data_IF_288842130722
#
_entry.id   IF_288842130722
#
_cell.length_a   1.000
_cell.length_b   1.000
_cell.length_c   1.000
_cell.angle_alpha   90.00
_cell.angle_beta   90.00
_cell.angle_gamma   90.00
#
_symmetry.space_group_name_H-M   'P 1'
#
loop_
_entity.id
_entity.type
_entity.pdbx_description
1 polymer ?
#
# COMPACT_ATOMS: atom_id res chain seq x y z
N UNK A 1 -19.03 -26.22 21.27
CA UNK A 1 -18.70 -27.01 19.80
C UNK A 1 -17.46 -27.60 20.28
N UNK A 2 -17.41 -29.21 19.85
CA UNK A 2 -16.53 -30.00 20.13
C UNK A 2 -15.10 -30.04 19.23
N UNK A 3 -14.33 -30.08 19.15
CA UNK A 3 -12.95 -30.01 17.89
C UNK A 3 -13.14 -30.78 17.16
N UNK A 4 -14.24 -31.75 16.93
CA UNK A 4 -14.15 -32.47 15.41
C UNK A 4 -15.25 -31.55 14.83
N UNK A 5 -16.31 -30.61 15.25
CA UNK A 5 -17.10 -29.56 15.05
C UNK A 5 -16.08 -28.92 14.33
N UNK A 6 -15.39 -28.16 14.60
CA UNK A 6 -14.34 -26.88 14.43
C UNK A 6 -13.56 -26.94 13.46
N UNK A 7 -13.27 -28.35 13.83
CA UNK A 7 -12.35 -28.62 12.05
C UNK A 7 -13.17 -28.95 11.05
N UNK A 8 -14.28 -29.17 11.07
CA UNK A 8 -15.51 -29.34 9.61
C UNK A 8 -15.78 -28.19 9.88
N UNK A 9 -16.01 -26.98 10.88
CA UNK A 9 -16.55 -25.46 10.48
C UNK A 9 -15.31 -25.14 9.35
N UNK A 10 -13.86 -25.55 9.86
CA UNK A 10 -12.98 -24.43 9.08
C UNK A 10 -13.08 -25.11 7.55
N UNK A 11 -12.76 -26.78 7.48
CA UNK A 11 -12.94 -27.56 6.03
C UNK A 11 -14.04 -26.66 5.23
N UNK A 12 -15.23 -26.60 5.72
CA UNK A 12 -16.31 -25.87 4.97
C UNK A 12 -16.14 -24.17 4.82
N UNK A 13 -15.85 -23.85 6.10
CA UNK A 13 -15.48 -22.10 5.34
C UNK A 13 -14.12 -21.88 4.05
N UNK A 14 -13.46 -22.93 4.04
CA UNK A 14 -12.20 -23.07 3.33
C UNK A 14 -12.85 -22.82 1.88
N UNK A 15 -13.80 -24.32 1.87
CA UNK A 15 -14.17 -24.58 0.46
C UNK A 15 -15.43 -23.73 0.48
N UNK A 16 -15.86 -23.06 0.67
CA UNK A 16 -16.97 -21.88 0.54
C UNK A 16 -16.09 -20.90 -0.10
N UNK A 17 -15.10 -20.58 0.75
CA UNK A 17 -14.36 -19.11 0.23
C UNK A 17 -13.52 -19.80 -1.11
N UNK A 18 -12.95 -20.75 -1.18
CA UNK A 18 -12.29 -21.30 -2.69
C UNK A 18 -13.40 -21.11 -3.74
N UNK A 19 -14.85 -21.92 -3.56
CA UNK A 19 -16.12 -21.83 -4.70
C UNK A 19 -15.74 -19.99 -4.82
N UNK A 20 -16.31 -19.34 -3.43
CA UNK A 20 -16.89 -17.56 -4.35
C UNK A 20 -15.34 -17.05 -5.10
N UNK A 21 -14.46 -17.27 -4.82
CA UNK A 21 -13.40 -17.10 -5.90
C UNK A 21 -13.00 -17.36 -6.96
N UNK A 22 -13.04 -18.83 -6.87
CA UNK A 22 -13.36 -19.31 -8.85
C UNK A 22 -14.62 -19.12 -8.76
N UNK A 23 -15.50 -18.81 -8.92
CA UNK A 23 -16.87 -18.49 -9.23
C UNK A 23 -16.56 -17.18 -9.86
N UNK A 24 -15.89 -16.09 -9.42
CA UNK A 24 -15.73 -14.48 -9.49
C UNK A 24 -14.46 -14.20 -10.17
N UNK A 25 -13.80 -14.86 -10.14
CA UNK A 25 -11.96 -14.14 -10.82
C UNK A 25 -11.39 -15.58 -11.74
N UNK A 26 -11.92 -16.64 -11.43
CA UNK A 26 -11.06 -17.58 -12.30
C UNK A 26 -10.46 -18.61 -10.95
N UNK A 27 -9.79 -19.75 -11.34
CA UNK A 27 -9.07 -20.63 -10.96
C UNK A 27 -8.13 -20.04 -9.83
N UNK A 28 -8.60 -21.42 -8.86
CA UNK A 28 -8.00 -20.92 -7.72
C UNK A 28 -6.42 -21.82 -7.58
N UNK A 29 -5.07 -20.66 -7.06
CA UNK A 29 -3.83 -21.61 -7.36
C UNK A 29 -3.73 -22.36 -6.40
N UNK A 30 -2.93 -23.33 -6.43
CA UNK A 30 -2.75 -24.86 -5.91
C UNK A 30 -2.07 -24.72 -5.17
N UNK A 31 -1.50 -23.64 -4.10
CA UNK A 31 -0.75 -23.00 -3.25
C UNK A 31 -1.21 -21.50 -2.78
N UNK A 32 -0.91 -20.97 -1.40
CA UNK A 32 -1.24 -20.22 -1.34
C UNK A 32 0.06 -19.45 -0.56
N UNK A 33 0.78 -18.54 -1.07
CA UNK A 33 2.10 -17.91 -0.46
C UNK A 33 1.78 -17.52 1.33
N UNK A 34 2.72 -17.83 1.99
CA UNK A 34 2.57 -17.75 3.47
C UNK A 34 3.37 -16.87 3.51
N UNK A 35 3.08 -15.65 4.36
CA UNK A 35 3.48 -14.85 5.36
C UNK A 35 4.97 -15.35 6.70
N UNK A 36 6.12 -15.98 6.09
CA UNK A 36 6.86 -16.38 7.08
C UNK A 36 6.73 -15.97 8.92
N UNK A 37 6.73 -15.03 8.77
CA UNK A 37 6.36 -14.27 10.19
C UNK A 37 5.06 -14.26 10.94
N UNK A 38 4.26 -14.49 10.58
CA UNK A 38 2.83 -15.01 10.50
C UNK A 38 2.79 -16.74 10.70
N UNK A 39 3.72 -17.24 10.66
CA UNK A 39 3.71 -18.51 11.11
C UNK A 39 3.34 -19.01 12.71
N UNK A 40 2.09 -19.50 12.88
CA UNK A 40 1.81 -19.72 14.13
C UNK A 40 0.19 -18.60 14.46
N UNK A 41 0.70 -17.43 13.85
CA UNK A 41 -0.52 -16.42 14.19
C UNK A 41 -1.16 -16.54 13.21
N UNK A 42 -1.10 -16.84 11.79
CA UNK A 42 -1.84 -17.14 10.36
C UNK A 42 -1.82 -18.43 9.71
N UNK A 43 -2.42 -19.23 10.63
CA UNK A 43 -1.59 -20.76 10.02
C UNK A 43 -2.69 -20.90 8.96
N UNK A 44 -3.75 -20.83 8.85
CA UNK A 44 -4.78 -21.47 7.82
C UNK A 44 -5.38 -20.39 6.73
N UNK A 45 -3.86 -19.68 6.92
CA UNK A 45 -4.27 -18.18 5.57
C UNK A 45 -2.66 -17.81 5.19
N UNK A 46 -3.08 -16.94 3.93
CA UNK A 46 -1.74 -16.70 3.38
C UNK A 46 -2.14 -15.51 2.15
N UNK A 47 -1.15 -15.10 1.51
CA UNK A 47 -1.70 -14.28 0.34
C UNK A 47 -1.85 -15.27 -1.13
N UNK A 48 -2.20 -15.09 -2.29
CA UNK A 48 -2.05 -15.17 -3.58
C UNK A 48 -2.65 -14.36 -4.53
N UNK A 49 -1.81 -14.84 -5.85
CA UNK A 49 -2.21 -14.27 -6.84
C UNK A 49 -2.32 -15.31 -8.16
N UNK A 50 -3.50 -14.68 -8.91
CA UNK A 50 -4.12 -15.80 -10.00
C UNK A 50 -4.51 -14.44 -11.23
N UNK A 51 -4.65 -15.30 -12.49
CA UNK A 51 -5.37 -14.43 -13.20
C UNK A 51 -6.54 -14.18 -12.82
N UNK A 52 -7.35 -12.76 -12.98
CA UNK A 52 -8.79 -12.31 -12.88
C UNK A 52 -9.45 -12.97 -14.34
N UNK A 53 -9.51 -14.45 -14.92
CA UNK A 53 -10.16 -14.59 -16.01
C UNK A 53 -11.62 -14.07 -16.10
N UNK A 54 -12.85 -14.63 -15.35
CA UNK A 54 -13.71 -14.27 -15.10
C UNK A 54 -14.00 -12.78 -16.02
N UNK A 55 -13.03 -11.68 -15.22
CA UNK A 55 -13.26 -10.04 -15.14
C UNK A 55 -12.70 -9.77 -16.22
N UNK A 56 -11.70 -10.14 -16.69
CA UNK A 56 -11.22 -9.33 -18.49
C UNK A 56 -9.65 -10.50 -18.68
N UNK A 57 -9.68 -10.44 -19.96
CA UNK A 57 -8.15 -11.50 -20.80
C UNK A 57 -7.16 -10.59 -19.64
N UNK A 58 -6.57 -10.00 -19.69
CA UNK A 58 -5.21 -8.85 -19.00
C UNK A 58 -5.51 -8.87 -17.31
N UNK A 59 -6.08 -8.74 -16.83
CA UNK A 59 -6.63 -8.77 -15.04
C UNK A 59 -6.17 -9.65 -14.27
N UNK A 60 -5.29 -9.20 -12.98
CA UNK A 60 -4.81 -10.57 -12.27
C UNK A 60 -5.32 -10.13 -10.85
N UNK A 61 -5.76 -10.29 -10.18
CA UNK A 61 -5.90 -10.84 -8.68
C UNK A 61 -4.78 -10.93 -7.94
N UNK A 62 -5.01 -9.91 -6.85
CA UNK A 62 -3.97 -10.66 -5.51
C UNK A 62 -4.99 -10.47 -4.33
N UNK A 63 -5.35 -11.13 -3.33
CA UNK A 63 -5.76 -11.67 -2.50
C UNK A 63 -5.35 -11.95 -1.15
N UNK A 64 -5.72 -11.14 -0.29
CA UNK A 64 -5.54 -12.02 0.98
C UNK A 64 -6.19 -13.62 0.69
N UNK A 65 -6.44 -14.72 1.27
CA UNK A 65 -7.54 -15.85 2.01
C UNK A 65 -7.15 -16.41 3.25
N UNK A 66 -7.69 -16.39 4.45
CA UNK A 66 -8.20 -16.95 5.66
C UNK A 66 -7.93 -15.59 6.52
N UNK A 67 -8.40 -14.12 6.18
CA UNK A 67 -9.07 -13.21 7.20
C UNK A 67 -9.96 -13.91 7.82
N UNK A 68 -11.25 -14.37 7.17
CA UNK A 68 -12.32 -15.10 7.22
C UNK A 68 -12.61 -16.32 7.91
N UNK A 69 -11.43 -16.86 8.27
CA UNK A 69 -11.29 -18.47 9.15
C UNK A 69 -12.28 -18.06 10.35
N UNK A 70 -12.75 -19.28 11.27
CA UNK A 70 -13.32 -19.49 12.67
C UNK A 70 -12.50 -19.34 13.20
N UNK A 71 -10.87 -19.35 13.48
CA UNK A 71 -10.08 -19.36 14.32
C UNK A 71 -9.47 -17.62 14.48
N UNK A 72 -9.99 -16.87 13.40
CA UNK A 72 -9.70 -15.53 13.70
C UNK A 72 -10.32 -14.98 14.45
N UNK A 73 -10.55 -13.77 14.91
CA UNK A 73 -9.20 -13.28 14.87
C UNK A 73 -7.76 -13.84 15.67
N UNK A 74 -6.79 -13.23 15.51
CA UNK A 74 -5.63 -14.18 16.06
C UNK A 74 -5.22 -13.81 17.50
N UNK A 75 -4.96 -14.90 18.31
CA UNK A 75 -4.25 -14.51 19.73
C UNK A 75 -3.24 -14.53 19.91
N UNK A 76 -2.06 -14.54 19.10
CA UNK A 76 -0.75 -14.54 19.31
C UNK A 76 -0.41 -13.28 18.14
N UNK A 77 0.51 -12.89 18.58
CA UNK A 77 2.20 -12.00 18.05
C UNK A 77 3.34 -13.01 18.12
N UNK A 78 3.98 -13.43 17.01
CA UNK A 78 4.99 -13.08 16.40
C UNK A 78 6.10 -11.98 17.29
N UNK A 79 7.34 -13.07 17.93
CA UNK A 79 8.05 -12.08 18.92
C UNK A 79 9.63 -13.25 18.91
N UNK A 80 10.33 -12.71 18.39
CA UNK A 80 11.89 -12.99 18.67
C UNK A 80 11.99 -13.27 17.30
N UNK A 81 11.70 -13.11 16.23
CA UNK A 81 11.52 -13.26 14.65
C UNK A 81 13.65 -13.08 14.26
N UNK A 82 13.91 -14.67 14.36
CA UNK A 82 15.11 -14.60 13.82
C UNK A 82 15.11 -15.34 12.11
N UNK A 83 15.53 -15.19 11.58
CA UNK A 83 15.49 -15.74 9.87
C UNK A 83 17.27 -15.88 9.08
N UNK A 84 17.59 -17.45 9.35
CA UNK A 84 18.73 -17.74 8.92
C UNK A 84 18.78 -19.00 7.88
N UNK A 85 19.11 -18.56 6.76
CA UNK A 85 19.06 -19.34 5.49
C UNK A 85 17.82 -19.80 5.13
N UNK A 86 17.14 -18.65 5.06
CA UNK A 86 15.27 -19.55 4.58
C UNK A 86 14.48 -19.82 5.66
N UNK A 87 15.18 -20.17 6.79
CA UNK A 87 13.80 -20.73 7.97
C UNK A 87 13.88 -19.49 8.87
N UNK A 88 12.83 -19.18 9.16
CA UNK A 88 12.38 -18.17 10.11
C UNK A 88 11.99 -19.11 11.58
N UNK A 89 13.01 -18.89 12.70
CA UNK A 89 12.58 -18.87 13.74
C UNK A 89 11.49 -17.64 14.43
N UNK A 90 10.78 -18.41 15.42
CA UNK A 90 9.71 -17.15 15.88
C UNK A 90 8.82 -17.42 17.24
N UNK A 91 9.26 -17.15 18.48
CA UNK A 91 8.64 -17.53 19.29
C UNK A 91 7.03 -16.91 19.31
N UNK A 92 5.95 -17.29 19.72
CA UNK A 92 4.79 -16.68 19.87
C UNK A 92 4.04 -16.20 21.47
N UNK A 93 3.60 -14.91 21.34
CA UNK A 93 3.31 -14.46 22.94
C UNK A 93 1.63 -14.34 22.37
N UNK A 94 1.38 -14.87 23.48
CA UNK A 94 -0.23 -14.44 23.24
C UNK A 94 -0.46 -12.43 23.58
N UNK A 95 -1.46 -12.58 22.89
CA UNK A 95 -1.83 -10.95 23.18
C UNK A 95 -2.66 -10.38 24.12
N UNK A 96 -2.62 -9.88 25.38
CA UNK A 96 -3.34 -8.95 26.44
C UNK A 96 -4.69 -9.05 26.18
N UNK A 97 -4.79 -7.85 25.07
CA UNK A 97 -6.46 -8.48 24.24
C UNK A 97 -6.58 -8.80 23.42
N UNK A 98 -7.71 -8.91 22.91
CA UNK A 98 -7.78 -10.03 21.32
C UNK A 98 -9.24 -9.46 20.82
N UNK A 99 -9.04 -8.63 19.89
CA UNK A 99 -10.60 -7.79 19.19
C UNK A 99 -11.53 -8.66 19.10
N UNK A 100 -12.64 -8.42 19.45
CA UNK A 100 -13.86 -9.09 19.36
C UNK A 100 -14.77 -8.41 18.12
N UNK A 101 -15.40 -8.86 17.15
CA UNK A 101 -15.87 -8.70 15.87
C UNK A 101 -17.29 -9.16 16.05
N UNK A 102 -18.14 -9.22 16.50
CA UNK A 102 -19.65 -9.58 16.61
C UNK A 102 -19.90 -9.52 15.44
N UNK A 103 -20.80 -10.29 14.80
CA UNK A 103 -21.31 -10.61 13.73
C UNK A 103 -20.27 -10.64 12.54
N UNK A 104 -18.93 -10.90 12.36
CA UNK A 104 -18.11 -10.94 11.79
C UNK A 104 -17.42 -12.61 11.72
N UNK A 105 -17.52 -13.40 10.41
CA UNK A 105 -16.67 -14.63 10.22
C UNK A 105 -15.17 -13.97 10.73
N UNK A 106 -14.12 -14.61 11.11
CA UNK A 106 -12.66 -13.89 11.72
C UNK A 106 -13.20 -12.56 11.87
N UNK A 107 -12.01 -12.01 10.83
CA UNK A 107 -11.89 -10.57 10.63
C UNK A 107 -12.78 -9.87 9.71
N UNK A 108 -14.12 -10.74 9.08
CA UNK A 108 -15.02 -10.41 8.48
C UNK A 108 -15.14 -9.59 6.91
N UNK A 109 -13.47 -10.12 6.60
CA UNK A 109 -13.32 -9.57 5.28
C UNK A 109 -12.07 -10.18 4.24
N UNK A 110 -12.32 -10.24 3.03
CA UNK A 110 -11.47 -10.31 2.39
C UNK A 110 -10.61 -9.15 1.72
N UNK A 111 -9.42 -8.91 1.32
CA UNK A 111 -8.87 -7.86 0.75
C UNK A 111 -8.40 -8.13 -0.70
N UNK A 112 -8.54 -7.78 -1.92
CA UNK A 112 -8.17 -7.77 -2.91
C UNK A 112 -7.57 -6.56 -3.47
N UNK A 113 -6.14 -6.59 -4.33
CA UNK A 113 -5.82 -5.74 -5.61
C UNK A 113 -6.23 -6.10 -7.07
N UNK A 114 -6.63 -5.53 -7.88
CA UNK A 114 -6.65 -5.96 -9.27
C UNK A 114 -5.58 -4.23 -9.94
N UNK A 115 -4.85 -5.40 -10.90
CA UNK A 115 -4.16 -5.22 -11.67
C UNK A 115 -4.17 -5.46 -12.91
N UNK A 116 -3.88 -4.45 -14.63
CA UNK A 116 -3.38 -4.99 -15.97
C UNK A 116 -2.28 -5.80 -15.73
N UNK A 117 -2.61 -6.96 -15.85
CA UNK A 117 -1.02 -7.47 -16.11
C UNK A 117 -0.21 -8.34 -14.93
N UNK A 118 0.85 -8.90 -14.97
CA UNK A 118 0.91 -9.65 -13.56
C UNK A 118 2.13 -8.44 -12.95
N UNK A 119 2.45 -8.81 -12.05
CA UNK A 119 2.74 -7.37 -11.00
C UNK A 119 3.52 -8.21 -9.89
N UNK A 120 4.37 -7.51 -9.10
CA UNK A 120 4.66 -8.43 -7.81
C UNK A 120 4.76 -7.37 -6.84
N UNK A 121 4.29 -5.98 -7.19
CA UNK A 121 3.74 -4.87 -5.91
C UNK A 121 2.35 -4.88 -5.09
N UNK A 122 1.74 -5.58 -5.88
CA UNK A 122 0.54 -5.63 -5.38
C UNK A 122 0.37 -6.53 -3.49
N UNK A 123 1.46 -7.93 -3.48
CA UNK A 123 1.99 -8.88 -2.46
C UNK A 123 2.23 -8.09 -1.26
N UNK A 124 3.16 -6.86 -1.59
CA UNK A 124 3.82 -6.11 -0.85
C UNK A 124 2.42 -5.02 -0.11
N UNK A 125 1.37 -5.14 -1.01
CA UNK A 125 0.65 -4.10 -0.47
C UNK A 125 -0.30 -5.22 0.79
N UNK A 126 -0.49 -6.23 0.08
CA UNK A 126 -1.51 -6.99 0.75
C UNK A 126 -0.99 -7.92 2.18
N UNK A 127 0.44 -7.74 2.23
CA UNK A 127 1.46 -7.98 3.58
C UNK A 127 1.29 -6.41 4.64
N UNK A 128 1.39 -5.57 3.75
CA UNK A 128 1.09 -4.33 5.00
C UNK A 128 -0.40 -4.36 5.21
N UNK A 129 -1.12 -4.79 4.53
CA UNK A 129 -2.69 -4.48 5.09
C UNK A 129 -2.59 -5.92 5.92
N UNK A 130 -2.28 -7.15 6.19
CA UNK A 130 -2.47 -8.28 6.91
C UNK A 130 -1.67 -8.17 8.52
N UNK A 131 -0.26 -7.14 8.02
CA UNK A 131 0.20 -6.36 9.23
C UNK A 131 -0.06 -5.36 10.44
N UNK A 132 -1.46 -5.04 9.41
CA UNK A 132 -2.33 -3.74 10.14
C UNK A 132 -2.90 -4.27 10.66
N UNK A 133 -3.71 -5.17 10.74
CA UNK A 133 -4.94 -5.90 10.59
C UNK A 133 -4.44 -6.81 11.83
N UNK A 134 -3.85 -8.06 11.55
CA UNK A 134 -3.30 -8.91 12.74
C UNK A 134 -2.71 -8.79 13.80
N UNK A 135 -1.08 -7.55 13.62
CA UNK A 135 -0.24 -7.27 14.50
C UNK A 135 -0.75 -6.05 15.36
N UNK A 136 -1.58 -4.88 14.39
CA UNK A 136 -1.87 -3.42 15.00
C UNK A 136 -3.08 -3.44 15.06
N UNK A 137 -4.23 -4.50 15.23
CA UNK A 137 -5.16 -4.44 15.34
C UNK A 137 -6.32 -3.27 14.61
N UNK A 138 -5.93 -3.15 13.03
CA UNK A 138 -6.35 -1.87 12.59
C UNK A 138 -7.67 -1.50 12.73
N UNK A 139 -8.46 -3.11 12.28
CA UNK A 139 -10.00 -2.93 11.84
C UNK A 139 -10.39 -1.80 10.65
N UNK A 140 -9.80 -2.68 9.40
CA UNK A 140 -9.64 -1.58 8.04
C UNK A 140 -11.35 -1.78 7.59
N UNK A 141 -11.78 -3.38 7.97
CA UNK A 141 -13.24 -2.92 7.54
C UNK A 141 -14.58 -2.09 8.47
N UNK A 142 -14.15 -1.97 9.61
CA UNK A 142 -14.92 -1.19 10.82
C UNK A 142 -14.25 0.25 10.47
N UNK A 143 -13.26 0.54 9.88
CA UNK A 143 -13.03 2.27 9.55
C UNK A 143 -13.35 2.17 7.86
N UNK A 144 -13.36 1.27 6.57
CA UNK A 144 -14.06 1.41 5.80
C UNK A 144 -15.71 1.80 6.03
N UNK A 145 -16.48 1.20 6.85
CA UNK A 145 -17.72 1.10 7.21
C UNK A 145 -18.19 2.66 7.85
N UNK A 146 -17.04 2.77 8.92
CA UNK A 146 -17.32 4.18 9.42
C UNK A 146 -17.26 5.10 8.60
N UNK A 147 -16.32 5.15 7.87
CA UNK A 147 -15.47 6.35 7.07
C UNK A 147 -16.13 6.62 5.52
N UNK A 148 -17.16 5.49 4.79
CA UNK A 148 -17.00 5.20 3.44
C UNK A 148 -15.96 4.88 2.48
N UNK A 149 -15.33 4.47 3.12
CA UNK A 149 -13.55 3.99 2.44
C UNK A 149 -12.70 4.40 3.36
N UNK A 150 -11.37 4.10 3.05
CA UNK A 150 -9.77 4.44 3.78
C UNK A 150 -9.37 4.51 2.48
N UNK A 151 -8.39 5.98 3.24
CA UNK A 151 -7.13 6.35 2.63
C UNK A 151 -5.98 5.86 3.05
N UNK A 152 -5.23 5.62 2.79
CA UNK A 152 -3.72 5.33 3.18
C UNK A 152 -2.82 5.88 2.48
N UNK A 153 -1.61 6.82 2.63
CA UNK A 153 -0.55 7.33 1.99
C UNK A 153 0.52 6.53 2.47
N UNK A 154 1.12 6.13 1.28
CA UNK A 154 2.44 6.12 1.50
C UNK A 154 3.01 4.62 1.74
N UNK A 155 2.54 3.95 1.26
CA UNK A 155 2.78 2.36 1.43
C UNK A 155 3.65 1.77 0.82
N UNK A 156 4.52 1.51 1.88
CA UNK A 156 5.27 0.82 0.78
C UNK A 156 5.39 -0.43 0.09
N UNK A 157 5.29 -0.96 -1.06
CA UNK A 157 5.23 -2.29 -1.54
C UNK A 157 6.18 -3.40 -2.34
N UNK A 158 7.34 -2.44 -2.04
CA UNK A 158 8.84 -3.31 -3.19
C UNK A 158 9.98 -2.06 -2.34
N UNK A 159 10.98 -2.47 -2.90
CA UNK A 159 12.41 -2.26 -2.82
C UNK A 159 12.38 -0.58 -2.98
N UNK A 160 11.51 0.24 -2.04
CA UNK A 160 11.70 2.08 -2.36
C UNK A 160 10.33 2.32 -3.02
N UNK A 161 9.32 1.55 -3.45
CA UNK A 161 8.32 1.75 -4.10
C UNK A 161 7.16 2.07 -2.92
N UNK A 162 6.37 3.11 -3.32
CA UNK A 162 4.87 3.81 -2.97
C UNK A 162 4.03 4.23 -3.36
N UNK A 163 2.68 3.33 -2.86
CA UNK A 163 1.34 3.84 -3.51
C UNK A 163 0.61 4.81 -1.99
N UNK A 164 -0.57 5.32 -2.56
CA UNK A 164 -1.12 5.59 -1.66
C UNK A 164 -2.65 5.00 -2.37
N UNK A 165 -3.13 4.72 -1.53
CA UNK A 165 -4.52 3.47 -1.87
C UNK A 165 -5.85 3.85 -1.17
N UNK A 166 -7.35 4.10 -1.80
CA UNK A 166 -8.26 4.34 -1.32
C UNK A 166 -9.00 2.63 -1.54
N UNK A 167 -8.76 2.45 -0.09
CA UNK A 167 -9.36 0.42 0.32
C UNK A 167 -10.99 1.38 0.74
N UNK A 168 -12.17 0.23 -0.01
CA UNK A 168 -13.39 0.50 -0.16
C UNK A 168 -14.10 -0.65 -0.04
N UNK A 169 -15.18 -1.00 -0.27
CA UNK A 169 -16.15 -2.29 -0.83
C UNK A 169 -15.95 -2.44 -1.84
N UNK A 170 -15.70 -3.63 -2.56
CA UNK A 170 -16.20 -3.78 -3.88
C UNK A 170 -17.10 -3.45 -4.24
N UNK A 171 -17.42 -2.94 -5.79
CA UNK A 171 -18.34 -2.66 -6.35
C UNK A 171 -18.50 -3.05 -7.51
N UNK A 172 -19.78 -3.31 -8.23
CA UNK A 172 -20.26 -4.09 -9.39
C UNK A 172 -19.24 -3.91 -10.50
N UNK A 173 -18.62 -5.16 -11.34
CA UNK A 173 -18.84 -6.05 -11.36
C UNK A 173 -19.09 -7.39 -10.27
N UNK A 174 -17.97 -6.30 -9.25
CA UNK A 174 -17.33 -7.14 -8.18
C UNK A 174 -18.38 -7.68 -7.18
N UNK A 175 -18.50 -8.74 -6.56
CA UNK A 175 -19.37 -8.81 -5.33
C UNK A 175 -18.67 -7.98 -3.97
N UNK A 176 -19.81 -7.21 -3.38
CA UNK A 176 -19.20 -6.67 -2.01
C UNK A 176 -19.36 -7.36 -0.68
N UNK A 177 -20.21 -8.58 -0.86
CA UNK A 177 -20.28 -9.69 0.08
C UNK A 177 -19.91 -11.06 -0.49
N UNK A 178 -19.82 -11.84 0.67
CA UNK A 178 -19.87 -13.26 0.26
C UNK A 178 -20.59 -13.98 1.64
N UNK A 179 -20.94 -14.90 1.39
CA UNK A 179 -21.15 -15.91 2.25
C UNK A 179 -20.27 -16.76 2.19
N UNK A 180 -20.43 -17.47 3.71
CA UNK A 180 -19.57 -18.32 4.73
C UNK A 180 -20.82 -19.33 5.29
N UNK A 181 -20.11 -20.76 5.84
CA UNK A 181 -21.13 -20.89 6.71
C UNK A 181 -20.40 -20.32 8.12
N UNK A 182 -19.70 -19.79 8.40
CA UNK A 182 -19.31 -19.18 10.04
C UNK A 182 -20.02 -17.44 9.69
N UNK A 183 -20.18 -17.14 8.69
CA UNK A 183 -21.20 -15.26 8.51
C UNK A 183 -21.03 -15.05 7.00
N UNK A 184 -21.23 -13.73 6.91
CA UNK A 184 -21.12 -13.15 5.63
C UNK A 184 -19.63 -12.14 5.56
N UNK A 185 -19.06 -12.54 4.76
CA UNK A 185 -17.66 -11.71 4.70
C UNK A 185 -17.70 -10.81 4.03
N UNK A 186 -17.23 -9.55 3.49
CA UNK A 186 -16.96 -8.21 2.86
C UNK A 186 -16.02 -8.74 1.90
N UNK A 187 -15.94 -8.13 0.69
CA UNK A 187 -14.97 -7.92 -0.41
C UNK A 187 -14.33 -6.33 -0.02
N UNK A 188 -13.12 -6.48 0.18
CA UNK A 188 -12.44 -4.92 0.18
C UNK A 188 -11.53 -5.35 -1.02
N UNK A 189 -11.32 -3.42 -1.57
CA UNK A 189 -10.96 -3.55 -2.69
C UNK A 189 -9.71 -2.14 -2.30
N UNK A 190 -8.54 -2.55 -2.46
CA UNK A 190 -7.47 -1.19 -2.52
C UNK A 190 -6.89 -0.60 -3.78
N UNK A 191 -7.36 -0.26 -4.40
CA UNK A 191 -7.35 0.87 -5.68
C UNK A 191 -6.17 2.19 -5.33
N UNK A 192 -5.24 1.92 -6.06
CA UNK A 192 -4.16 3.08 -6.47
C UNK A 192 -4.90 4.26 -6.53
N UNK A 193 -4.45 5.16 -5.89
CA UNK A 193 -4.61 6.87 -6.06
C UNK A 193 -3.49 7.47 -6.38
N UNK A 194 -3.95 8.84 -7.29
CA UNK A 194 -2.90 9.85 -6.89
C UNK A 194 -2.63 10.53 -5.88
N UNK A 195 -1.88 11.32 -5.45
CA UNK A 195 -1.55 12.05 -4.44
C UNK A 195 -2.53 13.24 -4.30
N UNK A 196 -3.20 13.85 -5.62
CA UNK A 196 -4.25 14.84 -5.73
C UNK A 196 -5.41 14.30 -5.38
N UNK A 197 -5.79 12.90 -5.71
CA UNK A 197 -7.26 12.40 -5.31
C UNK A 197 -6.84 11.77 -3.96
N UNK A 198 -5.55 11.74 -3.22
CA UNK A 198 -5.38 11.43 -1.71
C UNK A 198 -5.86 12.17 -0.73
N UNK A 199 -5.08 13.80 -1.85
CA UNK A 199 -5.57 15.20 -0.57
C UNK A 199 -6.97 15.62 -1.16
N UNK A 200 -7.30 15.32 -2.28
CA UNK A 200 -9.22 15.81 -2.57
C UNK A 200 -9.93 15.23 -1.53
N UNK A 201 -9.78 13.57 -2.01
CA UNK A 201 -10.56 12.45 -0.79
C UNK A 201 -10.81 13.10 0.47
N UNK A 202 -9.81 13.70 1.59
CA UNK A 202 -9.59 14.05 2.15
C UNK A 202 -10.18 15.54 2.60
N UNK A 203 -10.29 15.89 2.06
CA UNK A 203 -11.16 17.21 2.03
C UNK A 203 -12.64 16.96 1.50
N UNK A 204 -12.88 16.36 0.15
CA UNK A 204 -14.64 16.38 -0.20
C UNK A 204 -15.08 15.26 -0.03
N UNK A 205 -14.24 13.85 0.41
CA UNK A 205 -15.00 12.63 1.07
C UNK A 205 -14.76 11.26 0.29
N UNK A 206 -14.05 10.18 0.90
CA UNK A 206 -13.91 9.29 0.18
C UNK A 206 -14.89 8.45 -1.01
N UNK A 207 -16.14 8.39 -0.25
CA UNK A 207 -17.34 8.16 -1.30
C UNK A 207 -17.24 8.63 -2.80
N UNK A 208 -17.22 9.97 -2.98
CA UNK A 208 -17.77 10.85 -4.05
C UNK A 208 -15.93 10.73 -4.76
N UNK A 209 -14.94 10.20 -4.03
CA UNK A 209 -13.26 10.07 -5.44
C UNK A 209 -13.80 8.65 -5.44
N UNK A 210 -14.26 7.64 -4.88
CA UNK A 210 -15.06 6.48 -5.59
C UNK A 210 -15.77 6.49 -6.96
N UNK A 211 -16.86 7.30 -6.36
CA UNK A 211 -17.47 7.51 -7.51
C UNK A 211 -16.66 7.95 -8.62
N UNK A 212 -15.76 8.93 -8.91
CA UNK A 212 -14.74 9.13 -9.90
C UNK A 212 -14.34 8.16 -10.46
N UNK A 213 -13.70 7.38 -9.31
CA UNK A 213 -13.05 6.17 -10.18
C UNK A 213 -13.87 5.69 -10.95
N UNK A 214 -15.07 5.05 -10.41
CA UNK A 214 -16.21 3.79 -11.06
C UNK A 214 -16.49 4.70 -12.44
N UNK A 215 -16.65 6.23 -12.31
CA UNK A 215 -16.89 6.58 -13.75
C UNK A 215 -15.68 6.50 -14.69
N UNK A 216 -14.37 6.03 -14.31
CA UNK A 216 -13.13 6.21 -15.32
C UNK A 216 -13.11 4.36 -15.67
N UNK A 217 -11.90 4.09 -16.63
CA UNK A 217 -11.88 2.98 -17.72
C UNK A 217 -11.28 2.48 -16.60
N UNK A 218 -10.52 2.97 -15.79
CA UNK A 218 -10.04 1.81 -14.54
C UNK A 218 -10.81 1.57 -13.49
N UNK A 219 -11.94 2.24 -13.53
CA UNK A 219 -12.73 1.82 -12.15
C UNK A 219 -11.95 1.45 -10.90
N UNK A 220 -12.40 0.53 -10.14
CA UNK A 220 -10.99 -0.38 -9.37
C UNK A 220 -9.96 -0.92 -9.68
N UNK A 221 -9.38 -1.51 -10.88
CA UNK A 221 -8.35 -1.50 -10.86
C UNK A 221 -7.40 -0.72 -10.49
N UNK A 222 -6.06 -1.63 -10.11
CA UNK A 222 -5.03 -0.45 -9.39
C UNK A 222 -3.58 -0.29 -10.92
N UNK A 223 -3.54 0.60 -11.47
CA UNK A 223 -2.74 1.18 -12.10
C UNK A 223 -1.37 2.11 -11.64
N UNK A 224 -0.39 2.07 -11.30
CA UNK A 224 0.39 3.15 -11.13
C UNK A 224 0.87 3.86 -11.57
N UNK A 225 0.79 5.20 -11.27
CA UNK A 225 1.23 5.98 -12.52
C UNK A 225 0.08 6.71 -13.39
N UNK A 226 -0.70 6.51 -13.16
CA UNK A 226 -2.07 6.43 -14.05
C UNK A 226 -2.52 7.96 -13.78
N UNK A 227 -2.81 8.93 -15.01
CA UNK A 227 -3.34 9.98 -14.62
C UNK A 227 -4.36 10.15 -13.83
N UNK A 228 -4.83 11.44 -12.94
CA UNK A 228 -5.71 11.49 -12.07
C UNK A 228 -7.30 11.43 -12.59
N UNK A 229 -7.72 11.29 -12.11
CA UNK A 229 -9.23 11.20 -12.22
C UNK A 229 -9.86 12.45 -11.95
N UNK A 230 -9.02 13.60 -11.05
CA UNK A 230 -9.72 15.13 -11.04
C UNK A 230 -8.96 15.77 -12.33
N UNK A 231 -7.39 15.27 -12.52
CA UNK A 231 -7.24 16.20 -13.46
C UNK A 231 -6.26 15.00 -14.50
N UNK A 232 -7.16 14.82 -15.63
CA UNK A 232 -6.61 13.91 -16.67
C UNK A 232 -5.52 13.66 -17.48
N UNK A 233 -5.20 15.35 -17.68
CA UNK A 233 -4.28 15.71 -18.40
C UNK A 233 -3.16 15.78 -17.60
N UNK A 234 -2.18 14.99 -17.78
CA UNK A 234 -0.51 14.71 -17.42
C UNK A 234 0.05 16.29 -16.97
N UNK A 235 0.60 16.57 -15.89
CA UNK A 235 1.25 18.04 -15.62
C UNK A 235 2.39 17.87 -16.38
N UNK A 236 2.73 18.99 -17.09
CA UNK A 236 3.97 19.48 -17.73
C UNK A 236 5.23 19.87 -16.68
N UNK A 237 6.22 19.69 -15.73
CA UNK A 237 6.49 20.34 -14.95
C UNK A 237 7.62 21.44 -15.66
N UNK A 238 7.95 21.38 -17.09
CA UNK A 238 8.61 22.35 -17.66
C UNK A 238 7.84 23.83 -17.28
N UNK A 239 6.59 23.34 -17.68
CA UNK A 239 5.70 24.93 -17.77
C UNK A 239 5.50 25.56 -16.61
N UNK A 240 5.80 24.98 -15.45
CA UNK A 240 5.93 25.90 -14.35
C UNK A 240 6.80 26.81 -13.59
N UNK A 241 6.61 27.96 -14.07
CA UNK A 241 8.18 28.93 -14.10
C UNK A 241 8.36 29.64 -12.27
N UNK A 242 7.04 29.47 -11.38
CA UNK A 242 6.90 30.14 -10.44
C UNK A 242 6.18 29.66 -9.17
N UNK A 243 7.21 30.13 -8.46
CA UNK A 243 6.40 29.43 -6.89
C UNK A 243 5.48 29.57 -6.94
N UNK A 244 4.48 30.40 -7.16
CA UNK A 244 2.86 30.66 -6.28
C UNK A 244 2.40 29.32 -6.99
N UNK A 245 2.23 28.55 -8.96
CA UNK A 245 1.69 27.54 -8.96
C UNK A 245 2.73 26.48 -8.50
N UNK A 246 3.74 26.59 -8.25
CA UNK A 246 4.41 24.89 -7.93
C UNK A 246 3.74 25.24 -5.93
N UNK A 247 3.20 26.21 -5.45
CA UNK A 247 2.58 25.94 -3.84
C UNK A 247 1.25 25.74 -3.98
N UNK A 248 0.58 25.92 -5.21
CA UNK A 248 -1.09 25.47 -5.53
C UNK A 248 -0.91 24.22 -5.92
N UNK A 249 0.18 23.93 -6.85
CA UNK A 249 0.04 22.68 -7.05
C UNK A 249 0.65 21.28 -6.07
N UNK A 250 1.41 22.20 -5.07
CA UNK A 250 1.63 21.42 -3.98
C UNK A 250 0.29 20.77 -2.81
N UNK A 251 -0.59 22.18 -2.69
CA UNK A 251 -1.62 22.04 -2.23
C UNK A 251 -2.56 21.14 -2.23
N UNK A 252 -2.62 21.06 -3.79
CA UNK A 252 -3.15 20.12 -4.90
C UNK A 252 -2.80 18.68 -4.81
N UNK A 253 -1.84 18.10 -3.66
CA UNK A 253 -0.90 16.91 -3.49
C UNK A 253 -0.42 17.03 -5.07
N UNK A 254 -0.19 17.61 -6.14
CA UNK A 254 0.20 17.19 -7.67
C UNK A 254 2.43 17.50 -6.67
N UNK A 255 2.94 18.52 -6.28
CA UNK A 255 4.07 18.63 -5.92
C UNK A 255 3.98 18.33 -4.55
N UNK A 256 5.36 18.00 -3.74
CA UNK A 256 5.95 17.78 -2.49
C UNK A 256 6.67 18.83 -2.30
N UNK A 257 6.67 19.53 -1.03
CA UNK A 257 7.60 20.48 -0.60
C UNK A 257 8.47 19.87 0.22
N UNK A 258 10.08 19.52 -0.77
CA UNK A 258 11.16 18.76 -0.67
C UNK A 258 12.07 19.38 -0.07
N UNK A 259 12.95 19.11 0.97
CA UNK A 259 14.26 20.15 1.02
C UNK A 259 15.93 19.12 0.47
N UNK A 260 16.12 20.04 -0.20
CA UNK A 260 17.87 19.98 -0.59
C UNK A 260 18.70 19.54 0.59
N UNK A 261 18.54 19.97 1.39
CA UNK A 261 19.15 19.58 2.60
C UNK A 261 18.43 19.41 3.65
N UNK A 262 18.46 17.85 4.19
CA UNK A 262 17.39 17.37 4.86
C UNK A 262 17.63 17.64 6.67
N UNK A 263 16.04 18.37 6.89
CA UNK A 263 15.72 18.71 8.11
C UNK A 263 16.74 18.13 9.28
N UNK A 264 16.24 16.53 9.20
CA UNK A 264 17.14 15.72 9.59
C UNK A 264 18.24 16.05 9.53
N UNK A 265 19.51 16.28 9.21
CA UNK A 265 20.56 16.75 9.07
C UNK A 265 21.27 18.27 9.34
N UNK A 266 20.00 19.06 9.84
CA UNK A 266 20.12 20.51 10.34
C UNK A 266 19.70 21.65 9.05
N UNK A 267 19.13 21.07 7.86
CA UNK A 267 18.29 21.79 7.40
C UNK A 267 17.40 22.92 7.85
N UNK A 268 17.18 23.76 6.88
CA UNK A 268 16.32 24.76 7.76
C UNK A 268 14.97 24.57 6.25
N UNK A 269 13.87 25.24 7.35
CA UNK A 269 12.84 25.65 6.19
C UNK A 269 13.15 27.17 5.65
N UNK A 270 13.89 27.45 4.89
CA UNK A 270 13.84 28.50 4.11
C UNK A 270 14.12 28.05 2.75
N UNK A 271 13.44 29.41 2.11
CA UNK A 271 13.53 29.51 0.34
C UNK A 271 14.84 28.80 -0.45
N UNK A 272 16.24 28.53 -0.07
CA UNK A 272 17.34 28.26 -0.74
C UNK A 272 17.03 26.59 -0.71
N UNK A 273 16.37 26.02 0.45
CA UNK A 273 16.56 24.98 0.99
C UNK A 273 15.33 24.19 0.31
N UNK A 274 14.26 24.80 -0.37
CA UNK A 274 13.18 24.09 -0.67
C UNK A 274 12.91 24.12 -2.30
N UNK A 275 12.52 23.09 -2.57
CA UNK A 275 12.41 22.68 -3.79
C UNK A 275 10.89 21.83 -3.76
N UNK A 276 10.19 21.56 -5.43
CA UNK A 276 8.86 21.09 -5.63
C UNK A 276 9.27 20.00 -5.93
N UNK A 277 8.77 18.90 -5.74
CA UNK A 277 9.29 17.66 -6.79
C UNK A 277 7.66 16.51 -6.73
N UNK A 278 7.58 16.13 -8.05
CA UNK A 278 6.60 14.97 -8.06
C UNK A 278 6.83 13.96 -7.03
N UNK A 279 6.18 13.14 -7.00
CA UNK A 279 5.89 12.47 -5.59
C UNK A 279 7.01 11.29 -5.69
N UNK A 280 7.11 10.74 -6.62
CA UNK A 280 8.67 9.92 -7.53
C UNK A 280 9.75 10.52 -6.88
N UNK A 281 9.98 11.64 -7.62
CA UNK A 281 11.06 12.49 -7.17
C UNK A 281 11.42 12.51 -6.00
N UNK A 282 10.82 13.09 -5.00
CA UNK A 282 10.25 13.17 -3.37
C UNK A 282 11.27 11.96 -2.89
N UNK A 283 10.01 10.86 -2.80
CA UNK A 283 10.55 9.61 -2.59
C UNK A 283 11.53 9.05 -2.78
N UNK A 284 12.40 9.21 -4.40
CA UNK A 284 13.42 8.78 -4.28
C UNK A 284 14.55 9.35 -3.85
N UNK A 285 14.34 10.78 -3.44
CA UNK A 285 14.79 11.65 -2.61
C UNK A 285 15.76 10.68 -1.42
N UNK A 286 14.24 10.85 -0.43
CA UNK A 286 13.96 10.70 1.11
C UNK A 286 14.34 9.08 1.12
N UNK A 287 14.27 8.05 0.29
CA UNK A 287 15.33 6.75 0.35
C UNK A 287 16.80 6.70 0.40
N UNK A 288 17.55 7.74 -0.62
CA UNK A 288 18.62 8.32 -0.63
C UNK A 288 19.00 8.73 0.69
N UNK A 289 18.48 9.90 0.98
CA UNK A 289 18.88 10.56 2.40
C UNK A 289 18.59 10.23 3.63
N UNK A 290 17.63 8.48 4.01
CA UNK A 290 17.85 7.76 4.60
C UNK A 290 19.07 6.65 4.74
N UNK A 291 19.27 6.53 3.65
CA UNK A 291 20.66 5.19 3.29
C UNK A 291 21.73 6.78 3.75
N UNK A 292 22.04 7.70 3.79
CA UNK A 292 22.81 8.84 3.78
C UNK A 292 23.23 8.98 5.60
N UNK A 293 21.80 9.09 5.86
CA UNK A 293 21.89 8.84 7.31
C UNK A 293 22.01 7.99 8.26
N UNK A 294 21.95 6.85 7.99
CA UNK A 294 22.63 5.39 8.46
C UNK A 294 24.22 5.37 8.18
N UNK A 295 24.53 5.89 7.12
CA UNK A 295 25.99 5.87 6.75
C UNK A 295 26.75 6.94 7.68
N UNK A 296 26.24 8.05 7.54
CA UNK A 296 26.78 8.94 8.55
C UNK A 296 26.76 8.88 9.95
N UNK A 297 25.44 8.28 10.59
CA UNK A 297 25.68 7.91 11.74
C UNK A 297 26.82 6.44 12.10
N UNK A 298 27.05 5.87 11.19
CA UNK A 298 28.32 5.25 11.60
C UNK A 298 29.62 5.64 11.52
N UNK A 299 30.20 7.01 10.75
CA UNK A 299 30.70 7.83 11.02
C UNK A 299 31.72 8.31 9.55
N UNK A 300 30.30 7.57 8.59
CA UNK A 300 31.38 6.83 7.55
C UNK A 300 30.84 8.15 5.85
N UNK A 301 30.23 9.41 6.34
CA UNK A 301 29.38 10.26 5.50
C UNK A 301 30.23 11.37 6.69
N UNK A 302 30.58 12.46 5.60
CA UNK A 302 31.26 13.92 6.20
C UNK A 302 30.76 15.14 5.81
N UNK A 303 30.00 14.70 4.50
CA UNK A 303 29.08 15.77 3.71
C UNK A 303 28.29 15.53 2.93
N UNK A 304 27.23 16.32 2.86
CA UNK A 304 26.47 16.40 1.99
C UNK A 304 25.69 17.51 0.76
N UNK A 305 25.54 17.10 -0.13
CA UNK A 305 25.03 18.38 -0.94
C UNK A 305 23.89 17.84 -1.97
N UNK A 306 22.78 18.82 -2.27
CA UNK A 306 22.25 18.12 -3.15
C UNK A 306 21.79 19.54 -4.05
N UNK A 307 22.11 19.16 -5.46
CA UNK A 307 22.19 20.44 -6.25
C UNK A 307 20.98 20.37 -7.33
N UNK A 308 19.57 20.95 -7.38
CA UNK A 308 18.90 21.11 -8.29
C UNK A 308 19.86 21.63 -9.72
N UNK A 309 18.78 21.08 -10.52
CA UNK A 309 19.23 21.44 -12.02
C UNK A 309 17.83 21.70 -12.59
N UNK A 310 17.74 22.93 -13.57
CA UNK A 310 16.62 23.68 -14.00
C UNK A 310 16.45 24.06 -15.68
N UNK A 311 15.75 23.35 -16.29
CA UNK A 311 15.64 23.71 -17.70
C UNK A 311 14.64 24.93 -17.94
N UNK A 312 15.75 25.78 -18.78
CA UNK A 312 15.22 27.40 -19.22
C UNK A 312 14.55 27.89 -18.08
N UNK A 313 13.16 28.62 -18.07
CA UNK A 313 12.51 29.75 -17.11
C UNK A 313 11.70 28.49 -16.20
N UNK A 314 12.16 26.68 -15.79
CA UNK A 314 11.43 26.36 -14.90
C UNK A 314 11.89 26.61 -13.82
N UNK A 315 10.57 26.44 -13.01
CA UNK A 315 10.79 26.73 -11.20
C UNK A 315 10.69 25.07 -10.49
N UNK A 316 10.51 23.93 -11.29
CA UNK A 316 10.33 22.85 -11.22
C UNK A 316 11.74 22.26 -11.90
N UNK A 317 12.99 21.83 -10.94
CA UNK A 317 14.25 21.04 -10.67
C UNK A 317 14.26 20.22 -12.01
N UNK A 318 14.63 19.60 -13.45
CA UNK A 318 14.57 18.82 -14.36
C UNK A 318 15.47 17.31 -13.73
N UNK A 319 16.75 17.57 -12.78
CA UNK A 319 16.72 16.68 -12.03
C UNK A 319 17.41 17.21 -10.14
N UNK A 320 17.70 16.41 -9.43
CA UNK A 320 18.76 17.02 -8.78
C UNK A 320 20.06 15.58 -8.14
N UNK A 321 21.06 16.36 -8.85
CA UNK A 321 22.12 15.40 -8.78
C UNK A 321 22.93 15.58 -6.85
N UNK A 322 22.60 14.52 -6.20
CA UNK A 322 22.72 14.49 -4.49
C UNK A 322 24.74 13.70 -4.60
N UNK A 323 25.33 14.13 -3.71
CA UNK A 323 26.59 13.67 -3.06
C UNK A 323 26.77 13.57 -1.94
N UNK A 324 27.38 11.84 -1.40
CA UNK A 324 27.13 12.43 0.36
C UNK A 324 29.05 12.03 -0.02
N UNK A 325 29.79 13.07 0.55
CA UNK A 325 31.50 12.62 0.06
C UNK A 325 31.90 11.87 1.94
N UNK A 326 32.41 10.91 2.08
CA UNK A 326 33.03 10.38 3.13
C UNK A 326 34.16 9.25 2.81
N UNK A 327 34.27 8.37 4.08
CA UNK A 327 34.98 6.73 3.67
C UNK A 327 34.18 5.73 2.60
N UNK A 328 32.62 5.66 3.31
CA UNK A 328 32.06 4.78 2.34
C UNK A 328 31.08 5.88 1.39
N UNK A 329 31.81 7.12 0.31
CA UNK A 329 30.72 7.82 -0.27
C UNK A 329 29.97 7.37 -1.62
N UNK A 330 29.06 8.25 -1.38
CA UNK A 330 27.55 7.60 -2.23
C UNK A 330 27.05 9.07 -3.05
N UNK A 331 26.59 8.68 -4.42
CA UNK A 331 26.23 9.48 -5.06
C UNK A 331 24.59 9.08 -6.08
N UNK A 332 23.78 10.28 -6.43
CA UNK A 332 23.32 9.54 -7.10
C UNK A 332 22.31 10.58 -8.03
N UNK A 333 22.01 10.59 -8.87
CA UNK A 333 20.96 11.66 -9.75
C UNK A 333 19.28 11.09 -10.04
N UNK A 334 18.38 12.41 -9.24
CA UNK A 334 17.05 12.01 -9.48
C UNK A 334 16.40 13.01 -10.55
N UNK A 335 16.14 11.99 -11.43
CA UNK A 335 15.46 12.64 -12.45
C UNK A 335 13.87 13.00 -11.81
N UNK A 336 13.21 14.42 -12.43
CA UNK A 336 12.28 14.94 -12.22
C UNK A 336 11.07 14.40 -13.21
N UNK A 337 11.51 14.74 -14.35
CA UNK A 337 10.63 14.82 -15.47
C UNK A 337 11.38 14.98 -16.96
#
# INVERSE_FOLDING_TARGET
MTEVNQEILWDNVYDARTAVFEKKFGLFPDEILKLGHMTGVWPGGGLFKSKASELGDDLWLYTTFGLTNPDMPTQYLPQNINQTDGNIELTLTKKETVPVYPERPGYGYEIIVLTQGEADWPLGLLQWAVNAEMLNDADLLGRVKKYNGLTIEDVMVGDGDYVNVLITQAHSPLPGSFTLPNGEGQLLIATVITDDEMAWSMKNGRDKLLAKLLASNDKQVSVINRPSVLNPASINYSDIDNREQAEELAAQGMLRKTYLFPLEFGGQDDPMNVVYLPKTASLSKKVFDQQVMELAQQGNISNYSASPNYQADSFIPESIDIVADGEAGISTRIEVW
#
